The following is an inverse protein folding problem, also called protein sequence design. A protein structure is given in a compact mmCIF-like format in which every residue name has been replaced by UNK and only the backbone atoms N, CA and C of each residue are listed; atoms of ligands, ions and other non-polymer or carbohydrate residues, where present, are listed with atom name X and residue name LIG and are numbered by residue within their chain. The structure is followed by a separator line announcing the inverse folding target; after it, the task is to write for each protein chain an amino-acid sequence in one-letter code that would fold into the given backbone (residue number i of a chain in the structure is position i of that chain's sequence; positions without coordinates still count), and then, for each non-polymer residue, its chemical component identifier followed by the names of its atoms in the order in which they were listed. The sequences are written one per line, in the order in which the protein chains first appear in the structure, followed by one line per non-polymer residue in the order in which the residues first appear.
data_IF_053442852994
#
_entry.id   IF_053442852994
#
_cell.length_a   1.000
_cell.length_b   1.000
_cell.length_c   1.000
_cell.angle_alpha   90.00
_cell.angle_beta   90.00
_cell.angle_gamma   90.00
#
_symmetry.space_group_name_H-M   'P 1'
#
loop_
_entity.id
_entity.type
_entity.pdbx_description
1 polymer ?
#
# COMPACT_ATOMS: atom_id res chain seq x y z
N UNK A 1 -28.53 59.17 -22.75
CA UNK A 1 -29.41 60.09 -21.69
C UNK A 1 -28.06 59.61 -20.84
N UNK A 2 -26.83 60.51 -20.64
CA UNK A 2 -26.34 61.65 -19.74
C UNK A 2 -26.13 61.06 -18.28
N UNK A 3 -24.66 60.78 -18.31
CA UNK A 3 -24.15 61.70 -17.38
C UNK A 3 -24.39 62.84 -16.48
N UNK A 4 -24.30 63.36 -15.48
CA UNK A 4 -22.30 63.72 -15.03
C UNK A 4 -21.61 63.44 -13.65
N UNK A 5 -20.69 63.57 -13.48
CA UNK A 5 -19.39 64.14 -13.04
C UNK A 5 -19.76 65.02 -11.74
N UNK A 6 -18.91 65.36 -10.75
CA UNK A 6 -18.41 65.97 -10.18
C UNK A 6 -17.32 65.28 -9.05
N UNK A 7 -16.07 65.65 -8.86
CA UNK A 7 -14.80 66.41 -8.80
C UNK A 7 -15.10 67.24 -7.18
N UNK A 8 -13.69 67.15 -6.67
CA UNK A 8 -12.49 67.70 -6.24
C UNK A 8 -13.50 68.51 -4.25
N UNK A 9 -12.41 68.00 -3.34
CA UNK A 9 -12.09 69.13 -3.00
C UNK A 9 -10.88 68.89 -1.73
N UNK A 10 -9.91 69.35 -2.42
CA UNK A 10 -7.84 69.34 -1.65
C UNK A 10 -8.27 70.35 -0.62
N UNK A 11 -7.21 69.96 0.55
CA UNK A 11 -6.17 70.60 1.51
C UNK A 11 -6.82 71.07 2.65
N UNK A 12 -6.06 70.94 3.55
CA UNK A 12 -5.27 71.85 4.52
C UNK A 12 -4.42 71.10 5.16
N UNK A 13 -3.17 72.16 5.06
CA UNK A 13 -1.91 71.39 6.44
C UNK A 13 -1.79 72.23 7.20
N UNK A 14 -1.60 71.56 8.99
CA UNK A 14 -1.47 72.40 9.58
C UNK A 14 -0.37 71.31 10.57
N UNK A 15 1.02 71.80 10.56
CA UNK A 15 2.25 71.20 11.16
C UNK A 15 1.96 71.81 12.93
N UNK A 16 2.45 71.14 13.85
CA UNK A 16 2.66 71.37 15.12
C UNK A 16 3.68 70.88 15.77
N UNK A 17 4.98 70.98 15.94
CA UNK A 17 5.96 71.21 16.60
C UNK A 17 5.83 70.78 17.91
N UNK A 18 6.15 70.09 18.96
CA UNK A 18 6.43 69.81 20.12
C UNK A 18 7.67 68.46 20.57
N UNK A 19 8.53 68.97 21.50
CA UNK A 19 9.35 67.85 21.89
C UNK A 19 9.24 67.27 23.02
N UNK A 20 10.17 66.21 23.40
CA UNK A 20 10.70 65.37 24.19
C UNK A 20 10.01 64.27 24.52
N UNK A 21 11.08 63.39 24.71
CA UNK A 21 10.94 61.64 26.00
C UNK A 21 11.92 60.78 24.84
N UNK A 22 12.65 60.56 25.13
CA UNK A 22 13.37 58.94 25.44
C UNK A 22 12.85 58.49 25.79
N UNK A 23 12.01 56.99 25.60
CA UNK A 23 11.76 55.82 25.87
C UNK A 23 12.46 54.90 25.16
N UNK A 24 13.38 54.51 25.50
CA UNK A 24 13.78 53.26 24.97
C UNK A 24 12.76 51.94 24.90
N UNK A 25 12.13 51.83 23.90
CA UNK A 25 11.47 50.77 23.70
C UNK A 25 11.70 49.75 22.93
N UNK A 26 12.22 48.64 23.58
CA UNK A 26 12.81 47.36 22.41
C UNK A 26 11.50 47.00 22.06
N UNK A 27 11.49 47.13 20.67
CA UNK A 27 10.35 46.23 20.05
C UNK A 27 10.86 45.08 20.07
N UNK A 28 10.70 44.03 20.36
CA UNK A 28 11.07 42.58 20.63
C UNK A 28 9.61 42.35 19.12
N UNK A 29 10.60 42.46 18.13
CA UNK A 29 10.16 41.61 16.86
C UNK A 29 10.22 40.42 17.52
N UNK A 30 8.35 39.56 17.44
CA UNK A 30 8.01 38.44 17.70
C UNK A 30 8.21 38.02 16.21
N UNK A 31 9.26 37.60 16.10
CA UNK A 31 9.15 36.69 14.97
C UNK A 31 8.48 35.48 14.80
N UNK A 32 6.68 35.49 14.50
CA UNK A 32 6.27 34.64 14.53
C UNK A 32 7.13 33.62 13.19
N UNK A 33 7.56 32.74 13.81
CA UNK A 33 8.11 31.31 12.97
C UNK A 33 6.83 31.34 12.55
N UNK A 34 6.43 31.73 11.14
CA UNK A 34 5.31 30.97 10.57
C UNK A 34 5.23 29.44 10.40
N UNK A 35 4.87 28.94 10.52
CA UNK A 35 4.90 27.01 10.78
C UNK A 35 4.71 26.98 9.10
N UNK A 36 6.08 26.00 8.90
CA UNK A 36 6.16 25.58 7.79
C UNK A 36 5.70 24.82 7.21
N UNK A 37 5.11 25.36 5.79
CA UNK A 37 3.95 24.58 4.78
C UNK A 37 4.40 23.08 4.93
N UNK A 38 3.37 22.21 5.72
CA UNK A 38 3.39 20.96 5.59
C UNK A 38 3.60 20.39 4.04
N UNK A 39 4.32 19.37 3.90
CA UNK A 39 4.69 18.43 2.68
C UNK A 39 3.53 17.88 2.48
N UNK A 40 2.62 18.23 1.04
CA UNK A 40 1.40 17.48 0.85
C UNK A 40 1.74 16.20 -0.05
N UNK A 41 1.54 14.83 0.53
CA UNK A 41 1.67 13.69 0.15
C UNK A 41 0.52 12.83 0.02
N UNK A 42 -0.09 12.30 -1.54
CA UNK A 42 -1.25 11.82 -1.51
C UNK A 42 -0.78 10.47 -1.93
N UNK A 43 -1.68 9.12 -1.19
CA UNK A 43 -1.51 8.33 -2.11
C UNK A 43 -2.78 7.39 -2.47
N UNK A 44 -2.27 6.97 -3.73
CA UNK A 44 -3.43 6.26 -4.63
C UNK A 44 -3.84 4.86 -4.23
N UNK A 45 -4.47 4.16 -3.71
CA UNK A 45 -4.36 2.68 -3.54
C UNK A 45 -5.04 2.00 -4.79
N UNK A 46 -4.57 1.19 -4.91
CA UNK A 46 -4.90 -0.26 -6.43
C UNK A 46 -6.00 -0.92 -5.99
N UNK A 47 -6.82 -1.01 -4.72
CA UNK A 47 -7.89 -1.42 -3.90
C UNK A 47 -8.51 -0.61 -3.45
N UNK A 48 -9.66 -1.51 -2.72
CA UNK A 48 -10.20 -0.88 -0.93
C UNK A 48 -9.35 -0.77 -0.16
N UNK A 49 -9.81 -0.03 0.47
CA UNK A 49 -9.58 0.58 1.96
C UNK A 49 -9.94 -0.78 2.68
N UNK A 50 -8.63 -0.97 4.17
CA UNK A 50 -8.90 -1.82 4.86
C UNK A 50 -7.74 -1.86 5.68
N UNK A 51 -7.98 -3.18 6.62
CA UNK A 51 -7.05 -3.49 7.57
C UNK A 51 -5.57 -3.40 6.98
N UNK A 52 -5.63 -3.59 5.26
CA UNK A 52 -4.10 -3.62 4.46
C UNK A 52 -3.62 -2.27 5.15
N UNK A 53 -3.93 -1.27 5.36
CA UNK A 53 -3.47 0.13 5.29
C UNK A 53 -3.68 0.71 6.96
N UNK A 54 -3.42 -0.50 7.86
CA UNK A 54 -3.57 -0.35 8.95
C UNK A 54 -2.42 0.87 9.73
N UNK A 55 -1.30 0.20 9.61
CA UNK A 55 -0.24 1.16 9.59
C UNK A 55 -0.18 2.68 9.16
N UNK A 56 -0.79 3.08 7.91
CA UNK A 56 -1.32 4.23 7.54
C UNK A 56 -2.03 5.17 8.14
N UNK A 57 -3.15 4.66 8.66
CA UNK A 57 -4.48 5.08 8.98
C UNK A 57 -3.90 5.63 10.56
N UNK A 58 -3.26 4.55 11.67
CA UNK A 58 -2.75 4.87 12.60
C UNK A 58 -1.84 5.72 12.30
N UNK A 59 -1.09 5.90 11.89
CA UNK A 59 0.41 7.38 11.69
C UNK A 59 -0.82 8.53 11.46
N UNK A 60 -1.29 8.61 10.43
CA UNK A 60 -2.59 9.76 10.46
C UNK A 60 -3.26 10.21 11.48
N UNK A 61 -3.50 9.09 12.48
CA UNK A 61 -4.76 9.55 13.26
C UNK A 61 -3.91 9.81 14.75
N UNK A 62 -2.82 9.41 14.66
CA UNK A 62 -2.01 9.73 15.93
C UNK A 62 -0.83 10.78 15.67
N UNK A 63 -1.20 11.60 14.12
CA UNK A 63 -0.27 12.60 14.06
C UNK A 63 1.31 12.36 13.92
N UNK A 64 1.94 11.19 13.61
CA UNK A 64 3.15 10.88 12.99
C UNK A 64 3.55 11.37 11.94
N UNK A 65 2.71 11.15 10.80
CA UNK A 65 3.11 12.32 9.56
C UNK A 65 2.81 13.73 9.82
N UNK A 66 2.57 14.31 10.87
CA UNK A 66 2.42 15.64 11.02
C UNK A 66 3.54 16.07 11.45
N UNK A 67 4.08 15.16 12.38
CA UNK A 67 5.59 15.18 13.47
C UNK A 67 6.78 15.43 12.33
N UNK A 68 6.59 15.00 10.73
CA UNK A 68 7.06 15.14 9.66
C UNK A 68 7.03 15.94 8.95
N UNK A 69 5.98 16.62 9.16
CA UNK A 69 5.38 17.89 8.82
C UNK A 69 4.61 17.36 7.10
N UNK A 70 4.42 16.59 7.07
CA UNK A 70 3.67 15.80 5.80
C UNK A 70 1.83 16.16 6.38
N UNK A 71 1.37 16.83 4.81
CA UNK A 71 -0.20 16.07 5.04
C UNK A 71 -0.67 15.06 4.07
N UNK A 72 -0.95 14.16 4.93
CA UNK A 72 -1.41 12.73 4.20
C UNK A 72 -2.17 12.87 3.81
N UNK A 73 -2.64 12.19 2.92
CA UNK A 73 -4.03 11.55 2.17
C UNK A 73 -4.08 10.21 1.64
N UNK A 74 -5.38 9.26 1.51
CA UNK A 74 -4.81 8.48 1.16
C UNK A 74 -6.34 8.44 0.25
N UNK A 75 -6.46 8.02 -0.80
CA UNK A 75 -7.47 7.57 -1.83
C UNK A 75 -7.33 6.76 -2.03
N UNK A 76 -8.74 5.83 -1.62
CA UNK A 76 -9.33 4.23 -2.39
C UNK A 76 -9.28 4.20 -3.35
N UNK A 77 -9.22 3.26 -4.03
CA UNK A 77 -9.26 2.25 -4.96
C UNK A 77 -9.99 1.55 -5.56
N UNK A 78 -10.01 0.55 -6.25
CA UNK A 78 -11.54 -0.48 -6.54
C UNK A 78 -11.19 -0.80 -7.79
N UNK A 79 -12.31 -1.87 -8.32
CA UNK A 79 -12.13 -2.77 -9.44
C UNK A 79 -11.86 -2.09 -10.65
N UNK A 80 -12.35 -0.81 -10.84
CA UNK A 80 -12.12 -0.26 -11.79
C UNK A 80 -11.33 1.12 -11.80
N UNK A 81 -10.15 0.77 -10.88
CA UNK A 81 -9.48 1.74 -10.92
C UNK A 81 -7.91 1.26 -10.75
N UNK A 82 -7.14 2.00 -12.19
CA UNK A 82 -5.58 1.89 -12.70
C UNK A 82 -5.29 3.05 -11.60
N UNK A 83 -5.08 2.67 -10.34
CA UNK A 83 -3.90 3.21 -9.64
C UNK A 83 -2.58 3.72 -10.14
N UNK A 84 -1.95 2.36 -10.76
CA UNK A 84 -0.42 2.37 -11.08
C UNK A 84 -0.52 3.84 -12.34
N UNK A 85 -1.75 3.62 -13.34
CA UNK A 85 -1.65 4.89 -14.46
C UNK A 85 -2.30 5.97 -13.56
N UNK A 86 -2.95 6.39 -12.42
CA UNK A 86 -3.12 7.54 -12.20
C UNK A 86 -1.79 8.13 -11.10
N UNK A 87 -0.88 6.91 -10.66
CA UNK A 87 0.08 7.58 -9.97
C UNK A 87 1.30 8.09 -11.22
N UNK A 88 1.17 7.00 -12.36
CA UNK A 88 2.23 7.25 -13.35
C UNK A 88 2.25 8.45 -14.25
N UNK A 89 0.90 9.18 -14.03
CA UNK A 89 0.53 10.13 -14.15
C UNK A 89 1.35 11.81 -13.91
N UNK A 90 1.59 11.39 -12.63
CA UNK A 90 2.07 12.57 -11.78
C UNK A 90 1.22 13.09 -10.73
N UNK A 91 -0.18 12.46 -10.88
CA UNK A 91 -1.57 12.93 -10.22
C UNK A 91 -1.25 12.89 -8.68
N UNK A 92 -0.34 11.46 -8.47
CA UNK A 92 -0.18 11.40 -6.74
C UNK A 92 1.06 11.46 -6.53
N UNK A 93 1.80 11.66 -5.40
CA UNK A 93 2.73 11.39 -5.18
C UNK A 93 3.77 9.67 -5.05
N UNK A 94 2.92 8.76 -4.54
CA UNK A 94 2.62 7.54 -4.48
C UNK A 94 1.72 7.02 -4.62
N UNK A 95 1.92 5.51 -5.11
CA UNK A 95 0.95 4.91 -4.82
C UNK A 95 0.89 3.18 -4.12
N UNK A 96 -0.15 2.39 -3.51
CA UNK A 96 -0.03 0.99 -3.11
C UNK A 96 -0.43 0.55 -4.26
N UNK A 97 -0.11 -0.79 -4.56
CA UNK A 97 -1.52 -1.96 -5.13
C UNK A 97 -1.30 -3.21 -4.44
N UNK A 98 -1.90 -4.26 -4.81
CA UNK A 98 -2.06 -5.43 -4.04
C UNK A 98 -0.70 -6.18 -3.91
N UNK A 99 -0.50 -6.48 -4.93
CA UNK A 99 0.81 -7.19 -5.74
C UNK A 99 1.47 -6.87 -6.66
N UNK A 100 3.05 -6.98 -6.86
CA UNK A 100 4.53 -6.52 -7.08
C UNK A 100 4.12 -6.79 -8.45
N UNK A 101 3.70 -7.75 -9.03
CA UNK A 101 3.14 -8.15 -11.07
C UNK A 101 2.69 -6.95 -11.14
N UNK A 102 1.73 -6.01 -10.87
CA UNK A 102 1.50 -4.80 -11.33
C UNK A 102 2.14 -3.88 -11.92
N UNK A 103 3.28 -3.92 -11.03
CA UNK A 103 4.28 -2.99 -10.89
C UNK A 103 5.54 -3.49 -11.93
N UNK A 104 5.63 -4.86 -12.19
CA UNK A 104 6.55 -5.17 -13.02
C UNK A 104 6.14 -5.12 -14.53
N UNK A 105 4.67 -5.51 -14.59
CA UNK A 105 3.88 -5.26 -15.97
C UNK A 105 3.80 -3.63 -16.16
N UNK A 106 3.62 -3.08 -15.75
CA UNK A 106 3.18 -1.59 -16.18
C UNK A 106 5.27 -1.24 -16.26
N UNK A 107 6.23 -1.47 -15.46
CA UNK A 107 7.53 -0.86 -16.04
C UNK A 107 8.14 -1.85 -17.30
N UNK A 108 7.46 -3.03 -18.05
CA UNK A 108 7.69 -3.72 -18.57
C UNK A 108 7.19 -2.68 -19.76
N UNK A 109 5.82 -2.08 -20.19
CA UNK A 109 4.90 -1.24 -20.62
C UNK A 109 5.98 0.44 -20.77
N UNK A 110 6.29 0.59 -19.98
CA UNK A 110 7.43 1.53 -20.22
C UNK A 110 7.33 2.54 -19.04
N UNK A 111 6.26 2.49 -18.02
CA UNK A 111 5.80 3.42 -17.44
C UNK A 111 6.56 3.78 -16.25
N UNK A 112 7.46 5.16 -15.77
CA UNK A 112 8.18 5.26 -15.27
C UNK A 112 8.17 5.16 -13.97
N UNK A 113 8.03 4.36 -13.23
CA UNK A 113 7.39 3.86 -11.72
C UNK A 113 8.56 2.83 -11.37
N UNK A 114 9.07 3.11 -10.11
CA UNK A 114 9.86 2.25 -9.16
C UNK A 114 8.71 2.18 -7.65
N UNK A 115 8.85 0.48 -6.86
CA UNK A 115 8.83 0.50 -5.84
C UNK A 115 10.04 0.39 -5.25
N UNK A 116 9.57 1.19 -3.72
CA UNK A 116 10.75 1.63 -2.65
C UNK A 116 10.20 0.94 -1.59
N UNK A 117 9.25 0.60 -1.32
CA UNK A 117 9.22 -0.66 0.58
C UNK A 117 7.82 -1.37 0.11
N UNK A 118 8.04 -2.18 1.19
CA UNK A 118 6.52 -3.03 0.69
C UNK A 118 5.69 -3.02 2.11
N UNK A 119 4.37 -3.05 2.41
CA UNK A 119 3.90 -2.90 3.64
C UNK A 119 3.70 -4.55 4.35
N UNK A 120 3.43 -5.28 3.57
CA UNK A 120 3.36 -6.81 4.55
C UNK A 120 4.75 -7.76 3.70
N UNK A 121 5.61 -8.18 4.07
CA UNK A 121 6.57 -9.24 4.01
C UNK A 121 6.56 -10.60 3.06
N UNK A 122 4.98 -11.16 3.59
CA UNK A 122 4.55 -12.62 2.57
C UNK A 122 3.13 -12.16 1.72
N UNK A 123 3.15 -12.94 0.88
CA UNK A 123 1.61 -12.29 -0.07
C UNK A 123 0.50 -13.16 1.05
N UNK A 124 -0.61 -12.93 1.46
CA UNK A 124 -1.59 -13.44 1.78
C UNK A 124 -2.25 -14.23 1.21
N UNK A 125 -2.01 -14.26 -0.11
CA UNK A 125 -2.56 -15.09 -1.17
C UNK A 125 -3.09 -16.73 -1.08
N UNK A 126 -3.96 -17.14 -1.17
CA UNK A 126 -4.44 -18.62 -0.54
C UNK A 126 -4.93 -19.11 -1.27
N UNK A 127 -4.70 -20.71 -1.14
CA UNK A 127 -5.87 -21.72 -1.98
C UNK A 127 -6.52 -22.16 -0.89
N UNK A 128 -7.84 -22.30 -0.47
CA UNK A 128 -8.58 -22.51 0.21
C UNK A 128 -9.00 -24.00 -0.37
N UNK A 129 -9.10 -25.09 0.40
CA UNK A 129 -9.74 -26.49 0.22
C UNK A 129 -10.43 -26.89 1.43
N UNK A 130 -10.96 -28.04 1.40
CA UNK A 130 -11.90 -28.88 2.44
C UNK A 130 -10.72 -30.09 3.03
N UNK A 131 -11.29 -30.12 4.27
CA UNK A 131 -10.56 -31.47 4.73
C UNK A 131 -11.05 -32.75 3.69
N UNK A 132 -12.05 -32.39 3.39
CA UNK A 132 -12.77 -33.99 2.82
C UNK A 132 -11.87 -34.16 1.49
N UNK A 133 -11.32 -33.04 0.86
CA UNK A 133 -10.70 -32.96 -0.42
C UNK A 133 -9.57 -32.07 -0.34
N UNK A 134 -8.46 -31.99 0.32
CA UNK A 134 -6.99 -31.50 0.61
C UNK A 134 -6.66 -30.84 -0.33
N UNK A 135 -6.45 -29.94 -0.60
CA UNK A 135 -5.30 -29.25 -1.99
C UNK A 135 -4.22 -28.84 -0.66
N UNK A 136 -3.00 -29.64 -0.65
CA UNK A 136 -1.78 -28.98 0.42
C UNK A 136 -0.62 -28.31 -0.10
N UNK A 137 -0.44 -28.87 -1.45
CA UNK A 137 0.80 -28.28 -2.84
C UNK A 137 0.12 -28.58 -3.75
N UNK A 138 0.85 -27.83 -4.89
CA UNK A 138 0.41 -27.59 -5.90
C UNK A 138 0.07 -28.67 -7.14
N UNK A 139 0.59 -30.18 -6.69
CA UNK A 139 0.24 -31.34 -7.77
C UNK A 139 -1.06 -31.79 -7.01
N UNK A 140 -1.46 -31.33 -5.73
CA UNK A 140 -2.70 -31.94 -5.61
C UNK A 140 -4.15 -31.22 -6.40
N UNK A 141 -3.43 -30.05 -7.14
CA UNK A 141 -4.95 -29.46 -7.91
C UNK A 141 -5.27 -30.24 -9.25
N UNK A 142 -4.13 -30.97 -9.77
CA UNK A 142 -4.26 -31.51 -11.21
C UNK A 142 -5.35 -32.91 -11.09
N UNK A 143 -6.57 -32.43 -12.29
CA UNK A 143 -8.18 -32.73 -12.32
C UNK A 143 -8.51 -32.06 -11.71
N UNK A 144 -8.47 -30.26 -10.57
CA UNK A 144 -9.12 -29.87 -9.56
C UNK A 144 -9.77 -29.12 -10.49
N UNK A 145 -11.50 -28.55 -10.03
CA UNK A 145 -11.24 -27.07 -10.17
C UNK A 145 -11.28 -26.19 -9.15
N UNK A 146 -10.65 -24.79 -9.69
CA UNK A 146 -10.31 -23.47 -8.80
C UNK A 146 -11.04 -22.70 -9.17
N UNK A 147 -11.64 -21.91 -8.19
CA UNK A 147 -12.61 -20.95 -7.85
C UNK A 147 -11.70 -20.04 -7.59
N UNK A 148 -11.95 -19.06 -8.46
CA UNK A 148 -10.71 -17.57 -8.92
C UNK A 148 -11.26 -16.28 -9.31
N UNK A 149 -11.37 -15.06 -8.70
CA UNK A 149 -11.29 -14.40 -9.24
C UNK A 149 -10.19 -13.94 -10.25
N UNK A 150 -10.89 -12.88 -11.91
CA UNK A 150 -10.12 -13.15 -13.01
C UNK A 150 -8.40 -12.42 -12.62
N UNK A 151 -8.64 -11.41 -11.72
CA UNK A 151 -7.50 -10.79 -10.98
C UNK A 151 -6.64 -12.16 -10.51
N UNK A 152 -6.83 -12.73 -10.29
CA UNK A 152 -5.31 -13.82 -9.43
C UNK A 152 -4.89 -14.96 -10.67
N UNK A 153 -6.09 -15.36 -11.49
CA UNK A 153 -5.59 -16.25 -12.75
C UNK A 153 -4.29 -16.15 -12.60
N UNK A 154 -3.56 -14.66 -12.96
CA UNK A 154 -1.99 -14.84 -13.67
C UNK A 154 -0.98 -15.49 -11.91
N UNK A 155 -1.61 -15.23 -10.89
CA UNK A 155 -1.27 -15.70 -9.53
C UNK A 155 -1.11 -17.08 -9.63
N UNK A 156 -2.14 -17.73 -10.55
CA UNK A 156 -2.40 -19.40 -10.46
C UNK A 156 -1.77 -19.94 -11.56
N UNK A 157 -1.13 -19.09 -12.81
CA UNK A 157 -0.16 -19.34 -13.65
C UNK A 157 1.06 -19.47 -12.99
N UNK A 158 1.33 -18.70 -12.31
CA UNK A 158 2.54 -18.81 -11.41
C UNK A 158 3.25 -20.25 -11.19
N UNK A 159 1.93 -20.18 -10.50
CA UNK A 159 2.24 -21.56 -9.18
C UNK A 159 2.31 -22.80 -10.31
N UNK A 160 1.18 -22.96 -11.11
CA UNK A 160 1.41 -24.27 -11.91
C UNK A 160 2.54 -24.15 -12.67
N UNK A 161 3.31 -23.07 -13.01
CA UNK A 161 4.23 -23.13 -14.03
C UNK A 161 5.71 -23.42 -13.47
N UNK A 162 5.79 -22.65 -11.81
CA UNK A 162 6.86 -22.99 -11.09
C UNK A 162 6.56 -24.88 -10.65
N UNK A 163 5.31 -25.41 -10.66
CA UNK A 163 5.33 -26.74 -10.22
C UNK A 163 5.36 -27.55 -11.82
N UNK A 164 5.69 -27.19 -12.79
CA UNK A 164 5.65 -27.91 -13.92
C UNK A 164 4.47 -28.23 -14.37
N UNK A 165 3.21 -27.89 -13.99
CA UNK A 165 1.53 -27.86 -14.06
C UNK A 165 1.59 -27.61 -15.46
N UNK A 166 0.71 -28.17 -16.77
CA UNK A 166 -0.07 -27.50 -17.39
C UNK A 166 -1.01 -26.72 -17.04
N UNK A 167 -1.79 -25.83 -17.62
CA UNK A 167 -2.54 -25.28 -17.05
C UNK A 167 -3.77 -26.32 -17.62
N UNK A 168 -3.69 -26.78 -18.86
CA UNK A 168 -4.75 -27.50 -19.13
C UNK A 168 -5.98 -28.84 -18.26
N UNK A 169 -4.57 -28.83 -17.21
CA UNK A 169 -4.66 -30.19 -16.23
C UNK A 169 -5.68 -29.41 -14.82
N UNK A 170 -5.65 -28.64 -15.28
CA UNK A 170 -6.71 -27.66 -14.08
C UNK A 170 -7.33 -27.06 -14.74
N UNK A 171 -9.13 -26.99 -14.04
CA UNK A 171 -10.03 -26.35 -14.69
C UNK A 171 -10.40 -24.79 -14.06
N UNK A 172 -10.08 -23.80 -14.56
CA UNK A 172 -10.44 -22.83 -13.70
C UNK A 172 -11.62 -22.64 -13.89
N UNK A 173 -12.27 -21.92 -13.12
CA UNK A 173 -13.66 -21.30 -12.78
C UNK A 173 -13.64 -20.13 -11.97
N UNK A 174 -14.03 -18.87 -13.14
CA UNK A 174 -13.64 -17.33 -12.41
C UNK A 174 -15.29 -17.12 -11.75
N UNK A 175 -15.55 -16.83 -10.40
CA UNK A 175 -16.21 -16.52 -9.56
C UNK A 175 -16.11 -15.36 -8.79
N UNK A 176 -16.72 -14.98 -7.95
CA UNK A 176 -16.68 -13.63 -6.91
C UNK A 176 -15.80 -13.82 -5.89
N UNK A 177 -16.31 -13.48 -4.60
CA UNK A 177 -15.10 -13.47 -3.50
C UNK A 177 -15.53 -14.01 -2.46
N UNK A 178 -17.05 -14.97 -2.46
CA UNK A 178 -17.82 -15.89 -1.56
C UNK A 178 -17.45 -17.36 -1.81
N UNK A 179 -17.15 -17.83 -0.39
CA UNK A 179 -16.98 -19.58 -0.49
C UNK A 179 -18.02 -20.18 -1.00
N UNK A 180 -19.38 -19.75 -1.17
CA UNK A 180 -20.24 -20.93 -1.50
C UNK A 180 -19.98 -21.87 -2.68
N UNK A 181 -19.31 -21.40 -3.75
CA UNK A 181 -18.66 -22.60 -4.80
C UNK A 181 -18.03 -23.23 -3.91
N UNK A 182 -17.01 -23.22 -3.10
CA UNK A 182 -16.38 -24.08 -2.36
C UNK A 182 -16.84 -25.27 -1.27
N UNK A 183 -17.84 -24.34 -0.44
CA UNK A 183 -18.67 -24.87 0.25
C UNK A 183 -19.77 -26.34 -0.29
N UNK A 184 -20.31 -25.90 -1.62
CA UNK A 184 -21.23 -26.87 -2.04
C UNK A 184 -20.51 -27.63 -3.52
N UNK A 185 -19.21 -27.78 -3.42
CA UNK A 185 -18.34 -28.77 -3.93
C UNK A 185 -18.50 -28.54 -5.25
N UNK A 186 -19.01 -27.37 -5.96
CA UNK A 186 -19.03 -26.89 -7.46
C UNK A 186 -17.25 -26.99 -7.72
N UNK A 187 -16.10 -25.88 -6.55
CA UNK A 187 -14.89 -26.62 -7.05
C UNK A 187 -14.67 -27.41 -5.88
N UNK A 188 -13.15 -27.30 -6.51
CA UNK A 188 -12.17 -27.80 -5.17
C UNK A 188 -11.13 -27.31 -4.58
N UNK A 189 -10.91 -26.17 -4.93
CA UNK A 189 -10.35 -24.98 -4.09
C UNK A 189 -11.16 -23.97 -4.33
N UNK A 190 -11.12 -22.97 -3.40
CA UNK A 190 -11.10 -21.39 -3.62
C UNK A 190 -10.41 -20.44 -3.17
N UNK A 191 -9.57 -19.32 -4.23
CA UNK A 191 -8.76 -18.55 -3.84
C UNK A 191 -9.22 -17.17 -3.35
N UNK A 192 -8.52 -16.80 -2.59
CA UNK A 192 -8.03 -15.31 -1.77
C UNK A 192 -7.44 -14.96 -1.13
N UNK A 193 -7.66 -14.08 0.13
CA UNK A 193 -6.38 -13.78 1.10
C UNK A 193 -6.72 -14.08 2.25
N UNK A 194 -6.10 -14.48 3.05
CA UNK A 194 -5.95 -15.26 4.44
C UNK A 194 -6.66 -14.08 5.38
N UNK A 195 -6.85 -13.11 4.69
CA UNK A 195 -6.86 -11.77 6.19
C UNK A 195 -8.47 -10.99 5.61
N UNK A 196 -8.91 -11.81 4.84
CA UNK A 196 -10.60 -12.04 4.57
C UNK A 196 -10.97 -12.86 5.25
N UNK A 197 -11.00 -12.78 6.67
CA UNK A 197 -11.67 -13.21 7.49
C UNK A 197 -12.97 -13.77 7.56
N UNK A 198 -13.96 -12.65 7.25
CA UNK A 198 -15.00 -12.77 6.92
C UNK A 198 -15.44 -13.64 6.31
N UNK A 199 -14.92 -13.66 4.88
CA UNK A 199 -15.38 -14.83 3.75
C UNK A 199 -15.07 -15.76 4.53
N UNK A 200 -14.04 -16.32 5.30
CA UNK A 200 -13.22 -17.98 5.57
C UNK A 200 -13.67 -18.44 6.90
N UNK A 201 -14.60 -17.35 7.18
CA UNK A 201 -15.11 -18.06 8.87
C UNK A 201 -16.35 -19.35 8.45
N UNK A 202 -16.76 -18.95 7.61
CA UNK A 202 -17.83 -20.16 6.74
C UNK A 202 -17.45 -21.69 6.90
N UNK A 203 -16.10 -21.55 6.61
CA UNK A 203 -15.52 -22.65 6.06
C UNK A 203 -14.78 -23.31 8.05
N UNK A 204 -14.96 -22.99 8.46
CA UNK A 204 -14.68 -23.18 9.81
C UNK A 204 -13.47 -24.25 9.93
N UNK A 205 -13.57 -25.35 11.26
CA UNK A 205 -12.20 -25.95 11.03
C UNK A 205 -12.08 -27.14 9.69
N UNK A 206 -13.13 -26.75 9.04
CA UNK A 206 -12.88 -27.77 7.69
C UNK A 206 -11.65 -27.10 6.51
N UNK A 207 -11.46 -26.20 6.69
CA UNK A 207 -10.63 -25.17 5.84
C UNK A 207 -8.95 -25.88 6.09
N UNK A 208 -8.78 -25.85 5.06
CA UNK A 208 -7.18 -26.56 4.36
C UNK A 208 -6.34 -25.19 3.90
N UNK A 209 -5.65 -24.64 4.01
CA UNK A 209 -4.47 -23.81 3.50
C UNK A 209 -3.91 -24.53 2.99
N UNK A 210 -3.31 -23.57 1.58
CA UNK A 210 -2.50 -23.84 0.95
C UNK A 210 -1.90 -22.47 0.34
N UNK A 211 -0.85 -21.64 0.75
CA UNK A 211 -0.43 -20.41 0.77
C UNK A 211 0.79 -20.17 -0.83
N UNK A 212 -0.15 -19.21 -1.99
CA UNK A 212 0.93 -19.13 -2.49
C UNK A 212 2.57 -19.25 -2.22
N UNK A 213 2.67 -17.82 -1.06
CA UNK A 213 4.23 -17.86 -0.92
C UNK A 213 5.09 -19.15 -0.63
N UNK A 214 4.70 -20.10 0.13
CA UNK A 214 5.02 -21.69 0.71
C UNK A 214 4.83 -23.07 -0.31
N UNK A 215 3.88 -22.21 -1.51
CA UNK A 215 4.26 -23.11 -2.58
C UNK A 215 5.37 -22.79 -3.13
N UNK A 216 6.02 -21.97 -3.08
CA UNK A 216 7.20 -20.98 -3.74
C UNK A 216 7.16 -20.05 -4.91
N UNK A 217 6.16 -19.39 -4.50
CA UNK A 217 5.68 -17.83 -5.39
C UNK A 217 6.09 -17.08 -5.08
N UNK A 218 7.13 -16.87 -4.48
CA UNK A 218 7.36 -15.33 -3.50
C UNK A 218 6.98 -13.82 -4.30
N UNK A 219 5.72 -13.38 -4.27
CA UNK A 219 5.53 -12.18 -4.45
C UNK A 219 5.57 -11.51 -3.46
N UNK A 220 5.99 -10.18 -3.44
CA UNK A 220 5.62 -8.84 -2.35
C UNK A 220 4.56 -8.22 -2.55
N UNK A 221 3.56 -8.36 -1.58
CA UNK A 221 2.57 -7.77 -1.65
C UNK A 221 2.15 -6.05 -0.79
N UNK A 222 1.56 -5.45 -1.39
CA UNK A 222 1.59 -4.29 -0.80
C UNK A 222 2.54 -2.87 -1.10
N UNK A 223 3.16 -3.35 -2.20
CA UNK A 223 4.37 -2.13 -2.52
C UNK A 223 4.12 -1.20 -2.83
N UNK A 224 4.55 -0.22 -2.37
CA UNK A 224 4.76 1.61 -2.15
C UNK A 224 5.02 1.84 -3.41
N UNK A 225 4.99 2.41 -4.17
CA UNK A 225 5.75 3.51 -5.56
C UNK A 225 5.69 4.07 -5.83
N UNK A 226 6.30 4.97 -6.60
CA UNK A 226 6.16 6.53 -7.12
C UNK A 226 6.49 6.41 -8.55
N UNK A 227 6.48 7.71 -9.18
CA UNK A 227 7.33 7.69 -10.72
C UNK A 227 9.12 8.39 -10.02
N UNK A 228 9.94 7.78 -11.03
CA UNK A 228 11.51 7.95 -10.68
C UNK A 228 11.79 9.62 -10.99
N UNK A 229 10.45 10.25 -11.22
CA UNK A 229 10.36 11.64 -11.36
C UNK A 229 10.52 12.57 -9.48
N UNK A 230 9.09 11.51 -9.01
CA UNK A 230 9.37 11.40 -8.11
C UNK A 230 10.20 11.30 -6.43
N UNK A 231 10.84 10.26 -7.28
CA UNK A 231 11.95 9.53 -6.19
C UNK A 231 12.99 10.40 -6.14
N UNK A 232 13.45 10.94 -7.37
CA UNK A 232 14.68 11.81 -7.49
C UNK A 232 14.36 13.20 -6.68
N UNK A 233 13.19 14.35 -7.06
CA UNK A 233 13.20 14.66 -6.56
C UNK A 233 12.01 15.34 -5.28
N UNK A 234 11.58 14.28 -4.68
CA UNK A 234 10.88 14.29 -3.17
C UNK A 234 11.24 12.99 -2.73
N UNK A 235 13.00 12.48 -2.63
CA UNK A 235 12.98 11.05 -1.57
C UNK A 235 13.58 11.89 -0.13
N UNK A 236 13.31 12.47 -0.13
CA UNK A 236 13.37 13.33 1.81
C UNK A 236 11.73 12.90 1.91
N UNK A 237 10.55 13.46 1.28
CA UNK A 237 9.40 13.17 1.93
C UNK A 237 8.64 12.11 2.09
N UNK A 238 9.43 11.20 0.63
CA UNK A 238 9.22 9.96 0.69
C UNK A 238 10.16 9.00 1.70
N UNK A 239 10.54 9.41 2.75
CA UNK A 239 11.76 8.92 3.48
C UNK A 239 10.92 9.39 4.82
N UNK A 240 10.63 10.57 5.18
CA UNK A 240 9.55 11.22 5.90
C UNK A 240 8.21 9.91 5.99
N UNK A 241 7.43 10.28 5.00
CA UNK A 241 6.16 9.10 4.90
C UNK A 241 6.83 8.11 5.15
N UNK A 242 7.63 7.34 4.94
CA UNK A 242 8.26 5.63 5.32
C UNK A 242 8.58 5.79 7.11
N UNK A 243 9.11 6.92 7.45
CA UNK A 243 9.09 6.58 9.28
C UNK A 243 7.93 6.69 9.93
N UNK A 244 7.46 7.87 9.34
CA UNK A 244 5.74 7.67 9.83
C UNK A 244 4.77 6.93 9.97
N UNK A 245 4.71 5.73 8.72
CA UNK A 245 3.87 4.86 8.47
C UNK A 245 4.62 3.72 9.21
N UNK A 246 6.24 3.93 9.55
CA UNK A 246 6.47 2.61 10.27
C UNK A 246 6.11 2.53 11.40
N UNK A 247 6.25 3.91 12.20
CA UNK A 247 5.71 4.36 13.64
C UNK A 247 4.49 3.75 13.63
N UNK A 248 3.06 3.64 12.72
CA UNK A 248 1.84 3.60 12.41
C UNK A 248 1.66 1.92 12.76
N UNK A 249 2.39 1.10 11.92
CA UNK A 249 2.67 -0.42 12.09
C UNK A 249 2.96 -0.75 13.23
N UNK A 250 4.60 -0.39 13.86
CA UNK A 250 5.23 -0.28 14.89
C UNK A 250 3.53 -0.13 16.36
N UNK A 251 3.32 0.45 16.07
CA UNK A 251 1.50 0.90 17.39
C UNK A 251 0.64 -0.04 17.33
N UNK A 252 0.14 -0.37 15.91
CA UNK A 252 -1.07 -1.18 15.19
C UNK A 252 -0.33 -2.82 15.59
N UNK A 253 0.80 -2.98 15.90
CA UNK A 253 1.45 -4.46 16.46
C UNK A 253 1.54 -4.30 17.72
N UNK A 254 1.50 -3.55 18.50
CA UNK A 254 1.57 -3.25 20.22
C UNK A 254 0.23 -3.13 20.46
N UNK A 255 -0.65 -2.52 19.70
CA UNK A 255 -1.74 -1.72 20.40
C UNK A 255 -3.22 -2.30 19.50
N UNK A 256 -3.19 -2.93 18.78
CA UNK A 256 -3.99 -4.12 17.77
C UNK A 256 -5.53 -3.70 18.09
N UNK A 257 -6.10 -3.73 18.90
CA UNK A 257 -7.53 -3.08 19.35
C UNK A 257 -7.96 -1.59 18.85
N UNK A 258 -6.30 -0.71 19.67
CA UNK A 258 -6.63 0.73 19.61
C UNK A 258 -6.60 1.02 17.55
N UNK A 259 -5.47 0.22 17.11
CA UNK A 259 -5.17 0.61 15.88
C UNK A 259 -6.78 0.25 15.00
N UNK A 260 -7.61 -0.72 15.06
CA UNK A 260 -8.55 -1.06 14.53
C UNK A 260 -9.65 -0.16 14.87
N UNK A 261 -9.82 0.81 15.80
CA UNK A 261 -10.48 1.57 16.67
C UNK A 261 -10.40 2.69 15.20
N UNK A 262 -8.97 2.98 15.48
CA UNK A 262 -8.71 4.06 14.87
C UNK A 262 -8.89 3.94 13.17
N UNK A 263 -8.53 3.05 12.91
CA UNK A 263 -9.12 2.27 11.39
C UNK A 263 -10.37 2.77 11.24
N UNK A 264 -11.58 1.81 11.56
CA UNK A 264 -13.11 2.47 11.52
C UNK A 264 -13.71 3.27 11.96
N UNK A 265 -12.82 4.15 12.64
CA UNK A 265 -13.49 5.80 13.09
C UNK A 265 -12.90 6.24 12.03
N UNK A 266 -11.95 6.20 11.07
CA UNK A 266 -11.75 7.01 9.71
C UNK A 266 -12.36 6.69 8.84
N UNK A 267 -13.21 5.03 8.26
CA UNK A 267 -13.26 4.39 7.29
C UNK A 267 -14.62 3.93 8.24
N UNK A 268 -15.91 4.32 8.17
CA UNK A 268 -16.75 4.23 8.81
C UNK A 268 -17.63 3.11 8.41
N UNK A 269 -17.43 2.78 6.67
CA UNK A 269 -17.79 1.74 6.10
C UNK A 269 -17.51 0.16 6.62
N UNK A 270 -16.23 0.69 7.57
CA UNK A 270 -15.24 -1.05 7.63
C UNK A 270 -16.07 -1.81 8.88
N UNK A 271 -16.69 -2.93 8.86
CA UNK A 271 -16.63 -3.67 10.08
C UNK A 271 -15.40 -3.90 11.32
N UNK A 272 -16.18 -3.20 12.00
CA UNK A 272 -14.79 -3.47 13.39
C UNK A 272 -14.37 -4.72 13.29
N UNK A 273 -15.58 -5.53 13.47
CA UNK A 273 -14.90 -7.21 14.10
C UNK A 273 -14.65 -7.93 12.82
N UNK A 274 -14.98 -7.78 11.74
CA UNK A 274 -13.72 -8.41 10.97
C UNK A 274 -12.71 -7.58 10.47
N UNK A 275 -12.52 -6.61 10.90
CA UNK A 275 -10.92 -5.89 11.04
C UNK A 275 -10.28 -6.59 12.20
N UNK A 276 -11.04 -6.33 13.19
CA UNK A 276 -9.89 -7.29 14.56
C UNK A 276 -9.82 -8.42 14.18
N UNK A 277 -10.82 -9.34 13.46
CA UNK A 277 -10.58 -10.96 13.41
C UNK A 277 -9.32 -10.89 12.09
N UNK A 278 -9.11 -10.19 11.23
CA UNK A 278 -8.49 -9.88 10.26
C UNK A 278 -6.77 -9.30 10.69
N UNK A 279 -6.95 -8.12 11.61
CA UNK A 279 -5.76 -7.74 12.09
C UNK A 279 -4.54 -8.34 12.88
N UNK A 280 -4.81 -9.55 13.81
CA UNK A 280 -3.68 -10.58 13.80
C UNK A 280 -2.80 -11.17 12.50
N UNK A 281 -3.57 -11.79 11.41
CA UNK A 281 -3.03 -12.13 10.54
C UNK A 281 -2.32 -11.18 9.80
N UNK A 282 -3.04 -10.53 9.68
CA UNK A 282 -2.16 -8.92 8.28
C UNK A 282 -1.09 -8.56 9.35
N UNK A 283 -0.84 -8.77 10.85
CA UNK A 283 0.02 -7.85 11.81
C UNK A 283 1.49 -9.45 11.26
N UNK A 284 1.26 -10.57 11.50
CA UNK A 284 2.00 -11.52 11.11
C UNK A 284 2.20 -11.55 9.56
N UNK A 285 2.12 -11.09 8.67
CA UNK A 285 2.45 -11.18 7.46
C UNK A 285 3.04 -9.85 7.04
N UNK A 286 2.81 -8.46 8.44
CA UNK A 286 3.88 -7.26 8.29
C UNK A 286 5.34 -7.43 8.85
N UNK A 287 5.45 -8.48 10.02
CA UNK A 287 6.75 -8.61 10.37
C UNK A 287 7.18 -9.96 10.46
N UNK A 288 8.76 -10.11 10.11
CA UNK A 288 9.36 -11.78 10.06
C UNK A 288 10.83 -11.20 10.38
N UNK A 289 11.70 -12.06 10.07
CA UNK A 289 13.36 -12.06 10.85
C UNK A 289 13.73 -11.09 9.34
N UNK A 290 12.78 -10.88 8.41
CA UNK A 290 13.16 -10.06 7.62
C UNK A 290 13.69 -8.18 8.01
N UNK A 291 12.25 -8.25 8.40
CA UNK A 291 11.97 -7.10 9.60
C UNK A 291 12.85 -6.72 10.55
N UNK A 292 12.64 -8.12 11.43
CA UNK A 292 13.57 -8.15 12.67
C UNK A 292 15.42 -7.71 12.08
N UNK A 293 15.75 -7.82 11.10
CA UNK A 293 16.83 -7.54 10.53
C UNK A 293 17.06 -6.33 10.02
N UNK A 294 16.04 -5.70 8.78
CA UNK A 294 16.38 -4.65 7.69
C UNK A 294 15.46 -3.50 8.23
N UNK A 295 14.60 -4.28 9.05
CA UNK A 295 13.27 -2.99 9.59
C UNK A 295 12.09 -3.07 8.85
N UNK A 296 10.90 -2.57 8.81
CA UNK A 296 9.93 -2.34 8.27
C UNK A 296 9.60 -2.09 7.13
N UNK A 297 9.19 -2.42 6.43
CA UNK A 297 9.22 -2.36 4.62
C UNK A 297 10.31 -2.62 3.67
N UNK A 298 11.13 -3.66 4.44
CA UNK A 298 12.44 -4.13 3.56
C UNK A 298 11.98 -4.89 2.20
N UNK A 299 12.76 -5.02 1.55
CA UNK A 299 12.55 -5.44 0.44
C UNK A 299 13.51 -6.60 -0.10
N UNK A 300 14.30 -7.49 -0.79
CA UNK A 300 15.13 -8.11 -0.91
C UNK A 300 15.19 -8.48 -3.14
N UNK A 301 16.66 -7.55 -3.42
CA UNK A 301 16.66 -7.45 -5.00
C UNK A 301 16.44 -8.95 -5.40
N UNK A 302 16.88 -10.28 -5.07
CA UNK A 302 16.97 -11.02 -5.11
C UNK A 302 15.34 -12.24 -5.47
N UNK A 303 14.44 -11.42 -4.23
CA UNK A 303 13.20 -11.81 -4.41
C UNK A 303 12.54 -11.38 -5.38
N UNK A 304 13.21 -10.02 -6.01
CA UNK A 304 12.49 -9.10 -7.34
C UNK A 304 12.90 -9.51 -8.61
N UNK A 305 14.58 -10.10 -8.51
CA UNK A 305 14.80 -11.00 -9.36
C UNK A 305 13.95 -12.79 -10.09
N UNK A 306 13.50 -13.30 -8.72
CA UNK A 306 13.05 -14.37 -8.86
C UNK A 306 11.94 -14.22 -9.53
N UNK A 307 11.31 -13.37 -8.96
CA UNK A 307 9.65 -12.92 -9.95
C UNK A 307 9.39 -12.50 -11.09
N UNK A 308 10.32 -11.49 -11.65
CA UNK A 308 11.07 -11.29 -13.02
C UNK A 308 11.09 -12.32 -13.89
N UNK A 309 12.29 -13.51 -13.26
CA UNK A 309 12.44 -14.42 -14.21
C UNK A 309 10.85 -15.43 -14.33
N UNK A 310 10.25 -15.27 -13.10
CA UNK A 310 9.17 -16.39 -12.98
C UNK A 310 8.11 -15.80 -14.26
N UNK A 311 7.83 -14.74 -14.13
CA UNK A 311 6.95 -13.64 -15.31
C UNK A 311 7.26 -13.73 -16.57
N UNK A 312 9.16 -13.63 -16.90
CA UNK A 312 9.83 -13.91 -18.28
C UNK A 312 9.12 -15.15 -18.83
N UNK A 313 9.06 -16.11 -18.26
CA UNK A 313 8.81 -17.42 -18.41
C UNK A 313 7.50 -17.97 -18.56
N UNK A 314 6.80 -17.32 -18.14
CA UNK A 314 5.12 -16.89 -18.11
C UNK A 314 5.02 -16.42 -19.40
N UNK A 315 6.04 -15.51 -19.83
CA UNK A 315 5.42 -14.79 -21.23
C UNK A 315 4.64 -13.76 -20.93
N UNK A 316 4.65 -13.03 -19.75
CA UNK A 316 3.41 -12.53 -19.00
C UNK A 316 3.85 -10.63 -19.43
N UNK A 317 5.52 -10.69 -19.98
CA UNK A 317 5.70 -8.92 -20.56
C UNK A 317 5.61 -8.88 -21.81
N UNK A 318 4.73 -8.32 -22.23
CA UNK A 318 4.11 -7.38 -23.33
C UNK A 318 5.05 -7.01 -24.44
N UNK A 319 6.23 -5.85 -23.62
CA UNK A 319 7.04 -5.25 -24.27
C UNK A 319 8.59 -5.90 -24.01
N UNK A 320 9.15 -5.98 -23.31
CA UNK A 320 10.38 -6.10 -22.49
C UNK A 320 10.24 -6.62 -21.37
N UNK A 321 11.30 -7.52 -20.92
CA UNK A 321 11.52 -7.96 -19.20
C UNK A 321 12.14 -7.02 -18.72
N UNK A 322 11.88 -6.25 -17.36
CA UNK A 322 12.21 -5.32 -17.29
C UNK A 322 13.26 -5.60 -16.31
N UNK A 323 14.58 -4.60 -15.67
CA UNK A 323 15.61 -5.14 -15.03
C UNK A 323 15.23 -5.08 -13.72
N UNK A 324 15.90 -5.65 -12.49
CA UNK A 324 15.08 -5.21 -10.69
C UNK A 324 15.89 -3.46 -10.95
N UNK A 325 16.58 -2.87 -11.39
CA UNK A 325 16.46 -1.65 -11.13
C UNK A 325 16.20 -0.60 -11.51
N UNK A 326 14.91 -1.25 -12.19
CA UNK A 326 14.07 -0.46 -13.12
C UNK A 326 12.99 -0.63 -12.28
N UNK A 327 12.29 -1.61 -11.40
CA UNK A 327 11.21 -2.30 -10.94
C UNK A 327 11.20 -1.58 -9.48
N UNK A 328 12.58 -1.51 -8.82
CA UNK A 328 12.80 -1.23 -7.48
C UNK A 328 13.45 -0.42 -7.18
N UNK A 329 13.63 0.16 -5.75
CA UNK A 329 14.99 1.09 -5.40
C UNK A 329 14.98 0.96 -3.98
N UNK A 330 16.65 0.86 -3.50
CA UNK A 330 16.46 0.87 -1.81
C UNK A 330 17.13 1.97 -1.45
N UNK A 331 16.96 2.87 -2.26
CA UNK A 331 17.53 4.36 -1.52
C UNK A 331 16.77 4.79 -0.34
N UNK A 332 15.42 5.01 -0.61
CA UNK A 332 14.66 4.99 0.42
C UNK A 332 14.40 4.08 2.03
N UNK A 333 14.69 3.36 1.67
CA UNK A 333 14.99 2.24 2.97
C UNK A 333 16.00 2.55 3.72
N UNK A 334 17.33 2.91 2.71
CA UNK A 334 18.68 2.98 3.14
C UNK A 334 18.69 4.02 4.06
N UNK A 335 17.81 4.97 3.70
CA UNK A 335 18.07 6.62 4.35
C UNK A 335 17.16 6.22 5.47
N UNK A 336 16.29 5.43 5.56
CA UNK A 336 15.31 5.32 6.55
C UNK A 336 16.04 4.03 7.65
N UNK A 337 16.90 3.43 7.71
CA UNK A 337 17.36 2.20 8.12
C UNK A 337 17.18 2.23 9.64
N UNK A 338 17.66 3.26 10.52
CA UNK A 338 17.85 3.19 12.05
C UNK A 338 16.00 3.47 12.50
N UNK A 339 15.35 4.19 11.63
CA UNK A 339 14.44 4.73 12.36
C UNK A 339 12.73 3.56 12.22
N UNK A 340 13.26 2.72 11.29
CA UNK A 340 12.29 1.57 11.01
C UNK A 340 11.52 0.48 11.78
N UNK A 341 10.94 0.23 12.58
CA UNK A 341 10.87 -0.78 13.48
C UNK A 341 11.31 -2.10 12.88
N UNK A 342 11.92 -2.70 14.06
CA UNK A 342 12.49 -4.15 13.90
C UNK A 342 11.82 -4.93 14.67
N UNK A 343 10.57 -5.64 14.23
CA UNK A 343 10.14 -6.48 14.61
C UNK A 343 9.93 -7.67 14.06
N UNK A 344 9.93 -8.88 14.41
CA UNK A 344 9.76 -10.18 13.98
C UNK A 344 10.28 -11.60 14.54
#
# INVERSE_FOLDING_TARGET
MSQPQDRDRRRLISASLAAGGLMAGGSMLSIEAGAAAKHKINMQLGWLIGGNQLGEVVAKKLGYFEQEDIDFQIQPGGPSIDGVAIVASGRFELGQVSSSPSLMLAVSQGLPIKCFAVGIQKHPYCFFSLKKNPIRNANDMVGKKIGIQSTGIILLRALLAKNKIAEKDVTIVVAGADMTPLMTGQVDAFTGWQTNTTALNVLGDQRVDMRLWDAGVKLYPLPYYATTETLAKKADQLAKFLRATGKGWEYAHANREKAVDLLVKEFPNLNRKDELDAAPVMLDYAFNANTKANGWGAMDPAVWKEQIDLYAELGQFSKRVPRVDEVMTLEILNATGAARPRIG
#
